data_IF_389067263733
#
_entry.id   IF_389067263733
#
_cell.length_a   1.000
_cell.length_b   1.000
_cell.length_c   1.000
_cell.angle_alpha   90.00
_cell.angle_beta   90.00
_cell.angle_gamma   90.00
#
_symmetry.space_group_name_H-M   'P 1'
#
loop_
_entity.id
_entity.type
_entity.pdbx_description
1 polymer ?
#
# COMPACT_ATOMS: atom_id res chain seq x y z
N UNK A 1 -29.19 17.42 -11.11
CA UNK A 1 -28.17 17.23 -10.57
C UNK A 1 -26.68 16.00 -10.85
N UNK A 2 -25.83 16.92 -11.45
CA UNK A 2 -24.48 16.58 -11.73
C UNK A 2 -24.14 15.54 -10.67
N UNK A 3 -23.03 14.72 -11.37
CA UNK A 3 -22.63 13.55 -10.32
C UNK A 3 -21.35 14.29 -10.13
N UNK A 4 -21.17 14.32 -8.78
CA UNK A 4 -19.80 14.59 -8.33
C UNK A 4 -18.84 13.71 -8.67
N UNK A 5 -17.71 14.25 -9.37
CA UNK A 5 -16.88 13.28 -9.93
C UNK A 5 -15.59 13.23 -9.13
N UNK A 6 -15.22 11.83 -8.87
CA UNK A 6 -14.28 11.63 -7.91
C UNK A 6 -12.89 12.00 -8.03
N UNK A 7 -12.15 12.72 -7.67
CA UNK A 7 -11.21 13.30 -8.00
C UNK A 7 -9.89 12.74 -7.13
N UNK A 8 -9.35 11.71 -7.90
CA UNK A 8 -7.77 11.18 -7.50
C UNK A 8 -6.79 12.18 -7.03
N UNK A 9 -6.24 12.14 -5.82
CA UNK A 9 -5.23 12.70 -4.90
C UNK A 9 -3.90 13.08 -6.13
N UNK A 10 -4.35 13.61 -6.88
CA UNK A 10 -2.89 14.71 -7.44
C UNK A 10 -2.45 15.31 -6.15
N UNK A 11 -1.01 15.19 -6.18
CA UNK A 11 -0.52 15.58 -5.05
C UNK A 11 0.08 17.05 -5.79
N UNK A 12 -0.29 18.24 -5.35
CA UNK A 12 -0.21 19.48 -6.16
C UNK A 12 0.85 20.15 -6.05
N UNK A 13 1.41 20.12 -7.21
CA UNK A 13 2.39 21.00 -7.81
C UNK A 13 1.84 21.51 -8.96
N UNK A 14 2.22 22.88 -9.30
CA UNK A 14 1.50 23.43 -10.85
C UNK A 14 2.29 23.41 -12.03
N UNK A 15 1.11 24.09 -12.67
CA UNK A 15 1.35 24.22 -13.83
C UNK A 15 1.86 23.62 -15.04
N UNK A 16 1.27 22.75 -15.98
CA UNK A 16 1.69 23.20 -17.42
C UNK A 16 2.95 22.25 -17.84
N UNK A 17 2.45 21.04 -18.24
CA UNK A 17 3.13 20.57 -19.40
C UNK A 17 2.51 19.56 -19.97
N UNK A 18 2.43 19.31 -21.41
CA UNK A 18 1.84 18.10 -22.35
C UNK A 18 2.44 16.96 -22.51
N UNK A 19 2.32 15.70 -22.30
CA UNK A 19 2.74 14.61 -22.89
C UNK A 19 4.51 14.06 -22.13
N UNK A 20 4.26 13.10 -21.69
CA UNK A 20 4.86 11.43 -21.09
C UNK A 20 4.46 11.10 -20.54
N UNK A 21 4.95 10.08 -21.31
CA UNK A 21 4.22 8.52 -20.58
C UNK A 21 4.84 7.98 -19.29
N UNK A 22 3.96 7.87 -18.26
CA UNK A 22 4.02 7.77 -16.74
C UNK A 22 4.10 6.24 -16.41
N UNK A 23 5.09 5.83 -17.15
CA UNK A 23 5.53 3.69 -16.86
C UNK A 23 6.32 4.00 -16.05
N UNK A 24 7.34 4.91 -15.56
CA UNK A 24 9.24 5.32 -15.23
C UNK A 24 8.80 5.44 -13.67
N UNK A 25 7.36 5.70 -12.43
CA UNK A 25 7.56 5.73 -11.23
C UNK A 25 7.34 4.68 -10.24
N UNK A 26 7.33 3.91 -10.61
CA UNK A 26 6.61 2.54 -9.69
C UNK A 26 7.30 1.34 -9.25
N UNK A 27 8.83 1.93 -9.14
CA UNK A 27 10.37 0.85 -8.80
C UNK A 27 11.32 0.76 -8.03
N UNK A 28 11.47 2.11 -7.77
CA UNK A 28 12.31 2.87 -6.59
C UNK A 28 11.97 2.71 -5.30
N UNK A 29 10.43 2.67 -5.27
CA UNK A 29 10.00 2.58 -3.34
C UNK A 29 9.81 1.10 -3.61
N UNK A 30 10.93 -0.19 -3.41
CA UNK A 30 11.10 -1.13 -2.48
C UNK A 30 10.57 -1.03 -1.47
N UNK A 31 9.27 -0.42 -0.86
CA UNK A 31 8.55 0.16 0.45
C UNK A 31 9.37 -1.36 1.52
N UNK A 32 9.69 -1.45 2.26
CA UNK A 32 9.92 -2.75 3.60
C UNK A 32 8.60 -2.94 4.11
N UNK A 33 8.46 -4.09 3.43
CA UNK A 33 7.13 -4.70 3.74
C UNK A 33 6.72 -5.14 5.12
N UNK A 34 5.75 -4.69 5.74
CA UNK A 34 4.93 -4.86 7.08
C UNK A 34 4.04 -5.85 6.65
N UNK A 35 4.39 -6.70 8.38
CA UNK A 35 3.19 -7.58 8.61
C UNK A 35 2.13 -7.86 9.44
N UNK A 36 1.41 -8.15 9.66
CA UNK A 36 0.03 -7.84 11.18
C UNK A 36 0.51 -9.19 11.55
N UNK A 37 0.68 -9.54 12.77
CA UNK A 37 0.43 -11.04 13.54
C UNK A 37 -1.05 -11.03 13.75
N UNK A 38 -1.66 -12.50 13.33
CA UNK A 38 -2.95 -12.90 13.63
C UNK A 38 -2.92 -12.67 14.79
N UNK A 39 -2.08 -13.05 16.24
CA UNK A 39 -2.47 -13.41 17.32
C UNK A 39 -2.45 -11.97 18.16
N UNK A 40 -1.14 -11.43 18.25
CA UNK A 40 -0.84 -10.44 19.16
C UNK A 40 -0.86 -9.17 17.65
N UNK A 41 -1.43 -9.15 17.07
CA UNK A 41 -2.16 -7.56 16.12
C UNK A 41 -1.14 -6.61 15.77
N UNK A 42 0.37 -6.91 16.77
CA UNK A 42 1.54 -6.53 16.13
C UNK A 42 2.18 -6.15 14.64
N UNK A 43 2.93 -5.10 14.57
CA UNK A 43 3.44 -5.09 13.31
C UNK A 43 5.27 -5.72 12.85
N UNK A 44 5.10 -6.39 12.08
CA UNK A 44 6.25 -7.34 12.06
C UNK A 44 7.26 -6.62 10.49
N UNK A 45 8.26 -6.37 10.66
CA UNK A 45 9.02 -5.81 9.64
C UNK A 45 9.93 -7.54 9.26
N UNK A 46 9.51 -8.21 7.70
CA UNK A 46 10.60 -9.23 7.45
C UNK A 46 10.97 -9.19 6.66
N UNK A 47 12.05 -9.34 6.61
CA UNK A 47 12.94 -9.38 5.38
C UNK A 47 12.43 -10.90 4.30
N UNK A 48 12.60 -10.87 3.00
CA UNK A 48 12.66 -11.91 2.20
C UNK A 48 12.83 -13.04 2.68
N UNK A 49 14.18 -13.18 3.66
CA UNK A 49 14.77 -14.83 3.84
C UNK A 49 14.40 -15.27 5.39
N UNK A 50 13.96 -13.48 5.64
CA UNK A 50 13.45 -14.00 7.59
C UNK A 50 12.92 -15.43 7.76
N UNK A 51 12.89 -16.06 8.66
CA UNK A 51 11.99 -16.99 9.14
C UNK A 51 10.40 -16.02 9.89
N UNK A 52 9.81 -17.14 8.87
CA UNK A 52 8.69 -16.71 9.35
C UNK A 52 7.40 -16.88 10.92
N UNK A 53 8.21 -16.29 11.80
CA UNK A 53 7.36 -15.66 13.08
C UNK A 53 7.36 -14.44 13.67
N UNK A 54 6.38 -14.13 14.43
CA UNK A 54 6.00 -12.84 15.10
C UNK A 54 7.24 -13.14 16.52
N UNK A 55 8.43 -12.19 16.52
CA UNK A 55 8.79 -11.87 17.68
C UNK A 55 8.50 -12.04 19.12
N UNK A 56 6.85 -11.47 19.44
CA UNK A 56 6.63 -11.46 20.75
C UNK A 56 5.43 -12.79 20.76
N UNK A 57 5.00 -13.46 19.64
CA UNK A 57 4.31 -14.32 20.43
C UNK A 57 4.49 -15.75 20.18
N UNK A 58 5.67 -15.32 19.32
CA UNK A 58 6.23 -16.90 18.55
C UNK A 58 4.87 -17.52 17.26
N UNK A 59 4.07 -16.87 16.89
CA UNK A 59 2.81 -17.30 15.87
C UNK A 59 3.57 -16.85 14.33
N UNK A 60 3.29 -17.89 13.41
CA UNK A 60 3.84 -18.16 12.21
C UNK A 60 2.55 -17.68 11.23
N UNK A 61 1.28 -17.52 11.72
CA UNK A 61 0.69 -16.43 10.66
C UNK A 61 1.01 -15.07 10.95
N UNK A 62 1.03 -14.68 9.66
CA UNK A 62 1.36 -12.93 9.79
C UNK A 62 0.55 -12.88 8.13
N UNK A 63 -0.07 -11.59 8.23
CA UNK A 63 -1.12 -11.09 7.36
C UNK A 63 0.04 -9.80 7.06
N UNK A 64 -0.63 -9.48 5.26
CA UNK A 64 -0.16 -8.53 4.84
C UNK A 64 -0.87 -7.28 4.94
N UNK A 65 0.11 -5.79 5.24
CA UNK A 65 -0.53 -4.67 5.32
C UNK A 65 -1.60 -4.32 4.39
N UNK A 66 -2.96 -3.52 4.48
CA UNK A 66 -3.96 -2.78 3.26
C UNK A 66 -2.53 -2.01 2.95
N UNK A 67 -2.94 -1.96 1.25
CA UNK A 67 -2.34 -0.93 0.67
C UNK A 67 -3.01 0.47 1.16
N UNK A 68 -1.64 1.44 0.96
CA UNK A 68 -2.67 3.02 1.49
C UNK A 68 -3.26 3.75 -0.31
N UNK A 69 -3.09 2.57 -1.33
CA UNK A 69 -3.58 3.08 -2.29
C UNK A 69 -5.33 2.96 -2.36
N UNK A 70 -5.73 4.41 -2.81
CA UNK A 70 -7.25 4.62 -2.74
C UNK A 70 -7.69 3.15 -3.58
N UNK A 71 -8.99 2.62 -3.04
CA UNK A 71 -9.95 1.28 -3.78
C UNK A 71 -10.86 1.58 -3.99
N UNK A 72 -11.17 2.01 -5.45
CA UNK A 72 -12.70 2.48 -6.41
C UNK A 72 -13.66 0.90 -6.15
N UNK A 73 -14.91 1.02 -5.71
CA UNK A 73 -15.78 0.17 -5.73
C UNK A 73 -16.91 0.37 -6.60
N UNK A 74 -17.84 -0.31 -7.18
CA UNK A 74 -18.98 -0.02 -7.81
C UNK A 74 -19.92 -0.96 -6.94
N UNK A 75 -21.13 0.22 -6.19
CA UNK A 75 -22.50 -0.56 -5.86
C UNK A 75 -23.65 -1.75 -6.57
N UNK A 76 -22.60 -2.73 -7.18
CA UNK A 76 -24.07 -3.78 -7.65
C UNK A 76 -24.45 -4.17 -6.67
#
# INVERSE_FOLDING_TARGET
MPREEYQVPTSTTGASARGATHDARDVSARSVMTYLCGDCGGNVSLTKDALVACPHCAGRVLYKERTKRMVQFEAR
#
